data_IF_866708065820
#
_entry.id   IF_866708065820
#
_cell.length_a   1.000
_cell.length_b   1.000
_cell.length_c   1.000
_cell.angle_alpha   90.00
_cell.angle_beta   90.00
_cell.angle_gamma   90.00
#
_symmetry.space_group_name_H-M   'P 1'
#
loop_
_entity.id
_entity.type
_entity.pdbx_description
1 polymer ?
#
# COMPACT_ATOMS: atom_id res chain seq x y z
N UNK A 1 1.56 11.38 -12.80
CA UNK A 1 1.54 12.64 -12.63
C UNK A 1 0.63 13.19 -11.48
N UNK A 2 1.47 13.40 -10.28
CA UNK A 2 1.12 13.75 -8.83
C UNK A 2 1.15 15.18 -9.11
N UNK A 3 -0.56 16.14 -8.49
CA UNK A 3 -0.24 17.37 -9.03
C UNK A 3 -0.58 17.61 -7.17
N UNK A 4 -0.04 18.08 -6.36
CA UNK A 4 0.04 18.09 -5.26
C UNK A 4 -0.14 20.01 -4.65
N UNK A 5 -0.75 20.57 -5.40
CA UNK A 5 -1.95 21.68 -5.21
C UNK A 5 -2.84 21.70 -5.39
N UNK A 6 -4.01 21.60 -3.96
CA UNK A 6 -5.58 22.22 -4.47
C UNK A 6 -5.98 22.93 -5.67
N UNK A 7 -5.98 22.42 -6.98
CA UNK A 7 -6.53 23.07 -8.08
C UNK A 7 -8.16 23.24 -8.06
N UNK A 8 -8.64 22.33 -7.24
CA UNK A 8 -10.24 21.98 -7.46
C UNK A 8 -10.81 23.32 -6.91
N UNK A 9 -11.76 23.39 -7.57
CA UNK A 9 -13.09 24.73 -7.48
C UNK A 9 -12.45 26.08 -7.86
N UNK A 10 -11.10 26.42 -8.40
CA UNK A 10 -10.92 27.80 -8.82
C UNK A 10 -10.53 27.26 -10.38
N UNK A 11 -11.75 27.97 -11.31
CA UNK A 11 -11.42 28.24 -12.36
C UNK A 11 -10.43 29.05 -12.93
N UNK A 12 -9.49 28.53 -13.99
CA UNK A 12 -8.44 29.62 -14.41
C UNK A 12 -7.36 28.75 -15.18
N UNK A 13 -6.14 28.80 -15.25
CA UNK A 13 -4.93 28.43 -15.84
C UNK A 13 -3.79 28.12 -15.22
N UNK A 14 -3.50 26.35 -15.09
CA UNK A 14 -2.16 25.81 -14.56
C UNK A 14 -1.10 26.15 -15.14
N UNK A 15 0.10 26.13 -15.15
CA UNK A 15 1.38 26.39 -15.64
C UNK A 15 1.61 24.46 -15.31
N UNK A 16 2.02 23.79 -16.09
CA UNK A 16 2.16 22.33 -16.26
C UNK A 16 3.56 22.34 -16.72
N UNK A 17 4.51 22.09 -15.81
CA UNK A 17 6.03 21.62 -16.17
C UNK A 17 6.74 20.17 -16.09
N UNK A 18 6.94 19.50 -16.93
CA UNK A 18 7.70 18.01 -16.89
C UNK A 18 9.45 18.45 -17.20
N UNK A 19 9.54 17.77 -16.21
CA UNK A 19 11.19 17.92 -16.09
C UNK A 19 11.46 16.11 -15.98
N UNK A 20 12.88 15.88 -16.41
CA UNK A 20 13.39 14.72 -16.80
C UNK A 20 14.68 14.84 -16.73
N UNK A 21 15.33 13.59 -15.96
CA UNK A 21 16.95 13.76 -15.87
C UNK A 21 17.56 13.47 -17.71
N UNK A 22 18.41 14.53 -17.80
CA UNK A 22 18.85 14.68 -19.36
C UNK A 22 17.73 15.21 -20.54
N UNK A 23 16.74 15.73 -20.06
CA UNK A 23 15.82 15.98 -21.10
C UNK A 23 15.42 17.50 -21.13
N UNK A 24 14.98 18.29 -21.94
CA UNK A 24 14.52 19.79 -21.42
C UNK A 24 13.35 19.89 -21.13
N UNK A 25 12.72 20.82 -20.41
CA UNK A 25 11.66 20.76 -19.44
C UNK A 25 10.38 21.06 -20.80
N UNK A 26 9.64 20.37 -20.98
CA UNK A 26 7.85 20.39 -21.57
C UNK A 26 7.04 21.35 -20.63
N UNK A 27 7.28 22.82 -21.34
CA UNK A 27 6.08 23.46 -20.30
C UNK A 27 4.72 23.89 -20.99
N UNK A 28 3.81 23.60 -20.35
CA UNK A 28 2.37 23.76 -21.03
C UNK A 28 1.65 24.38 -20.06
N UNK A 29 0.19 24.68 -20.48
CA UNK A 29 -0.72 25.22 -19.65
C UNK A 29 -2.08 24.21 -19.91
N UNK A 30 -3.01 24.14 -18.33
CA UNK A 30 -3.81 23.12 -18.28
C UNK A 30 -4.81 24.43 -18.00
N UNK A 31 -6.11 24.44 -18.94
CA UNK A 31 -7.17 25.37 -18.44
C UNK A 31 -8.27 24.01 -17.47
N UNK A 32 -8.52 24.63 -16.57
CA UNK A 32 -9.15 25.01 -15.33
C UNK A 32 -10.67 25.45 -15.49
N UNK A 33 -11.78 24.48 -15.60
CA UNK A 33 -13.25 24.94 -15.66
C UNK A 33 -14.13 24.59 -14.78
N UNK A 34 -14.95 24.91 -14.19
CA UNK A 34 -16.11 25.05 -13.24
C UNK A 34 -16.96 24.00 -14.52
N UNK A 35 -16.99 22.95 -14.22
CA UNK A 35 -18.10 21.41 -14.92
C UNK A 35 -19.17 22.94 -15.58
N UNK A 36 -20.05 22.80 -16.43
CA UNK A 36 -21.84 22.89 -16.79
C UNK A 36 -22.34 21.84 -16.51
N UNK A 37 -23.71 21.95 -16.15
CA UNK A 37 -24.07 20.80 -15.70
C UNK A 37 -24.11 20.13 -14.42
N UNK A 38 -24.33 19.03 -14.33
CA UNK A 38 -24.25 17.83 -13.02
C UNK A 38 -22.83 17.02 -13.40
N UNK A 39 -21.76 17.48 -12.10
CA UNK A 39 -20.46 16.42 -12.40
C UNK A 39 -20.03 16.10 -10.99
N UNK A 40 -19.80 14.51 -10.96
CA UNK A 40 -19.26 14.02 -9.94
C UNK A 40 -18.01 14.04 -10.04
N UNK A 41 -17.25 14.30 -9.05
CA UNK A 41 -15.50 13.63 -8.65
C UNK A 41 -15.43 13.08 -7.29
N UNK A 42 -14.60 12.32 -7.22
CA UNK A 42 -14.32 11.33 -6.35
C UNK A 42 -12.89 12.26 -5.80
N UNK A 43 -12.83 12.67 -4.60
CA UNK A 43 -11.81 13.29 -3.74
C UNK A 43 -11.41 12.08 -2.49
N UNK A 44 -10.06 12.18 -1.81
CA UNK A 44 -9.70 12.38 -0.66
C UNK A 44 -9.39 10.60 -0.67
N UNK A 45 -9.51 9.96 -1.75
CA UNK A 45 -9.24 8.10 -1.08
C UNK A 45 -8.37 7.74 -0.32
N UNK A 46 -8.84 7.42 1.30
CA UNK A 46 -7.55 6.77 2.34
C UNK A 46 -7.91 5.54 2.03
N UNK A 47 -7.10 4.68 2.54
CA UNK A 47 -6.88 3.05 2.66
C UNK A 47 -6.92 3.08 4.19
N UNK A 48 -7.84 2.68 5.21
CA UNK A 48 -7.48 2.47 6.39
C UNK A 48 -7.59 0.67 6.86
N UNK A 49 -6.19 0.59 7.22
CA UNK A 49 -5.62 -0.84 7.64
C UNK A 49 -4.93 -0.80 9.07
N UNK A 50 -6.03 -1.03 9.98
CA UNK A 50 -5.20 -0.97 11.19
C UNK A 50 -4.54 0.62 11.89
N UNK A 51 -4.10 0.21 12.78
CA UNK A 51 -2.97 1.27 13.71
C UNK A 51 -1.59 1.90 12.91
N UNK A 52 -1.34 0.93 11.90
CA UNK A 52 -0.04 1.12 11.16
C UNK A 52 0.46 1.58 9.52
N UNK A 53 -1.06 0.98 9.29
CA UNK A 53 -1.44 1.39 7.70
C UNK A 53 -1.09 0.29 6.55
N UNK A 54 -0.71 -0.77 7.50
CA UNK A 54 -0.22 -2.27 6.83
C UNK A 54 -1.26 -2.85 6.71
N UNK A 55 -1.69 -3.81 5.84
CA UNK A 55 -2.48 -4.66 5.37
C UNK A 55 -2.34 -5.88 6.03
N UNK A 56 -2.34 -6.35 7.38
CA UNK A 56 -2.36 -7.55 7.67
C UNK A 56 -3.21 -8.68 7.14
N UNK A 57 -2.45 -9.95 7.36
CA UNK A 57 -3.16 -11.29 7.07
C UNK A 57 -4.52 -11.49 7.69
N UNK A 58 -5.46 -11.53 7.28
CA UNK A 58 -6.93 -12.04 8.12
C UNK A 58 -7.38 -10.61 8.30
N UNK A 59 -7.18 -9.19 8.02
CA UNK A 59 -7.72 -8.41 8.00
C UNK A 59 -8.97 -7.57 7.39
N UNK A 60 -9.51 -6.99 7.89
CA UNK A 60 -10.84 -5.73 7.34
C UNK A 60 -10.14 -4.59 7.19
N UNK A 61 -10.32 -4.11 5.81
CA UNK A 61 -9.66 -3.26 5.51
C UNK A 61 -11.03 -2.68 4.84
N UNK A 62 -10.91 -1.02 5.20
CA UNK A 62 -11.67 -0.09 4.75
C UNK A 62 -11.12 0.89 4.08
N UNK A 63 -12.19 1.28 2.62
CA UNK A 63 -11.57 2.99 1.42
C UNK A 63 -12.68 3.82 1.84
N UNK A 64 -12.16 4.30 2.54
CA UNK A 64 -12.71 5.59 2.54
C UNK A 64 -12.68 6.92 1.62
N UNK A 65 -13.66 7.77 1.16
CA UNK A 65 -13.55 8.70 0.45
C UNK A 65 -14.81 9.43 -0.13
N UNK A 66 -14.67 10.75 -0.13
CA UNK A 66 -15.48 11.73 -0.42
C UNK A 66 -15.99 11.89 -2.07
N UNK A 67 -17.54 11.66 -2.45
CA UNK A 67 -17.84 11.83 -3.32
C UNK A 67 -18.56 13.33 -3.77
N UNK A 68 -18.18 14.19 -4.77
CA UNK A 68 -18.56 15.78 -4.44
C UNK A 68 -19.19 15.74 -5.49
N UNK A 69 -20.37 16.79 -6.08
CA UNK A 69 -20.86 17.52 -6.90
C UNK A 69 -20.04 18.53 -7.08
N UNK A 70 -18.72 18.76 -7.93
CA UNK A 70 -18.73 20.36 -8.41
C UNK A 70 -19.09 20.60 -9.54
N UNK A 71 -20.22 20.33 -10.29
CA UNK A 71 -20.87 20.83 -11.47
C UNK A 71 -22.09 21.69 -10.75
N UNK A 72 -22.80 22.61 -11.57
CA UNK A 72 -23.88 23.36 -11.24
C UNK A 72 -25.07 23.20 -10.84
N UNK A 73 -25.50 21.80 -11.75
CA UNK A 73 -26.50 20.78 -11.27
C UNK A 73 -26.88 19.22 -10.23
N UNK A 74 -27.80 19.40 -9.72
CA UNK A 74 -27.99 18.02 -9.04
C UNK A 74 -27.32 16.93 -9.79
N UNK A 75 -26.98 15.62 -9.45
CA UNK A 75 -26.71 14.80 -9.90
C UNK A 75 -27.66 13.47 -9.65
N UNK A 76 -28.00 12.33 -10.11
CA UNK A 76 -28.81 11.57 -9.64
C UNK A 76 -27.91 10.39 -9.86
N UNK A 77 -28.40 9.17 -9.28
CA UNK A 77 -28.43 7.88 -9.33
C UNK A 77 -26.87 7.39 -9.49
N UNK A 78 -26.06 8.10 -8.42
CA UNK A 78 -24.59 7.85 -8.16
C UNK A 78 -24.53 6.42 -8.00
N UNK A 79 -23.98 5.50 -8.45
CA UNK A 79 -22.86 4.33 -8.12
C UNK A 79 -21.54 4.63 -7.78
N UNK A 80 -21.21 3.88 -6.76
CA UNK A 80 -19.88 3.84 -6.42
C UNK A 80 -19.58 2.87 -5.90
N UNK A 81 -18.03 1.72 -6.51
CA UNK A 81 -18.57 0.46 -6.74
C UNK A 81 -17.03 0.01 -6.52
N UNK A 82 -16.14 -0.85 -5.67
CA UNK A 82 -15.11 -1.92 -5.92
C UNK A 82 -14.79 -2.96 -6.26
N UNK A 83 -14.08 -3.27 -6.88
CA UNK A 83 -14.10 -4.54 -7.64
C UNK A 83 -12.39 -5.09 -7.58
N UNK A 84 -12.63 -6.23 -7.49
CA UNK A 84 -11.02 -7.34 -7.21
C UNK A 84 -10.81 -7.51 -8.60
N UNK A 85 -9.74 -7.11 -9.44
CA UNK A 85 -9.95 -7.10 -10.79
C UNK A 85 -8.00 -7.84 -11.33
N UNK A 86 -7.06 -8.18 -10.19
CA UNK A 86 -6.14 -8.93 -10.77
C UNK A 86 -6.78 -10.56 -10.15
N UNK A 87 -7.19 -11.06 -9.87
CA UNK A 87 -8.05 -12.34 -9.85
C UNK A 87 -6.98 -12.94 -8.59
N UNK A 88 -6.89 -11.79 -7.51
CA UNK A 88 -6.29 -12.41 -6.25
C UNK A 88 -7.68 -13.39 -5.93
N UNK A 89 -7.39 -15.01 -5.08
CA UNK A 89 -8.64 -15.66 -3.88
C UNK A 89 -8.63 -15.37 -3.18
N UNK A 90 -7.79 -14.23 -2.35
CA UNK A 90 -7.82 -13.87 -1.26
C UNK A 90 -8.14 -12.66 -0.34
N UNK A 91 -8.92 -11.91 -1.57
CA UNK A 91 -9.37 -10.84 -1.22
C UNK A 91 -11.10 -10.74 -1.42
N UNK A 92 -11.77 -10.70 -0.32
CA UNK A 92 -13.19 -10.84 -0.20
C UNK A 92 -14.03 -9.47 -0.17
N UNK A 93 -14.69 -8.86 -1.12
CA UNK A 93 -15.65 -7.64 -1.16
C UNK A 93 -16.77 -7.69 -0.62
N UNK A 94 -17.21 -7.24 0.03
CA UNK A 94 -18.78 -7.60 0.58
C UNK A 94 -20.10 -6.90 0.09
N UNK A 95 -19.53 -5.35 0.33
CA UNK A 95 -20.64 -4.70 -0.38
C UNK A 95 -19.88 -3.95 -1.16
N UNK A 96 -20.30 -4.39 -2.24
CA UNK A 96 -19.39 -3.41 -3.49
C UNK A 96 -19.74 -2.38 -4.17
N UNK A 97 -21.59 -1.58 -3.98
CA UNK A 97 -21.86 -1.10 -4.72
C UNK A 97 -22.45 0.12 -3.27
N UNK A 98 -22.13 0.98 -3.35
CA UNK A 98 -22.79 2.39 -2.88
C UNK A 98 -23.37 3.15 -3.71
N UNK A 99 -24.52 3.21 -3.45
CA UNK A 99 -25.78 4.27 -4.28
C UNK A 99 -26.37 5.43 -3.39
N UNK A 100 -25.87 6.96 -4.27
CA UNK A 100 -26.21 8.52 -3.63
C UNK A 100 -27.24 8.44 -4.53
N UNK A 101 -28.74 8.59 -3.93
CA UNK A 101 -29.56 8.94 -4.60
C UNK A 101 -29.76 10.34 -5.47
N UNK A 102 -29.23 11.33 -4.62
CA UNK A 102 -29.25 12.54 -5.69
C UNK A 102 -27.88 13.11 -4.48
N UNK A 103 -27.26 13.88 -5.37
CA UNK A 103 -25.77 15.00 -4.84
C UNK A 103 -26.17 16.45 -5.41
N UNK A 104 -26.72 17.26 -4.75
CA UNK A 104 -26.69 18.88 -4.80
C UNK A 104 -25.61 19.37 -5.20
N UNK A 105 -25.46 20.69 -5.93
CA UNK A 105 -24.47 21.56 -5.95
C UNK A 105 -23.62 21.78 -4.55
N UNK A 106 -22.07 21.05 -5.32
CA UNK A 106 -21.75 21.47 -3.93
C UNK A 106 -21.59 20.73 -3.03
N UNK A 107 -22.84 19.52 -2.80
CA UNK A 107 -22.99 18.63 -1.64
C UNK A 107 -21.93 17.65 -1.54
N UNK A 108 -21.28 16.95 -0.77
CA UNK A 108 -20.29 16.14 -0.42
C UNK A 108 -21.10 15.00 0.61
N UNK A 109 -20.37 14.06 -0.10
CA UNK A 109 -20.91 12.29 0.76
C UNK A 109 -20.06 11.86 1.15
N UNK A 110 -19.41 11.16 1.76
CA UNK A 110 -18.44 10.08 2.64
C UNK A 110 -18.92 8.88 2.28
N UNK A 111 -18.23 8.39 1.51
CA UNK A 111 -18.59 6.79 1.36
C UNK A 111 -17.40 5.90 2.05
N UNK A 112 -17.59 4.70 2.25
CA UNK A 112 -16.61 3.65 3.14
C UNK A 112 -16.95 2.72 2.36
N UNK A 113 -16.26 1.55 1.56
CA UNK A 113 -16.48 0.61 0.90
C UNK A 113 -15.53 -0.64 1.73
N UNK A 114 -15.68 -1.60 1.87
CA UNK A 114 -15.09 -2.85 2.89
C UNK A 114 -14.22 -3.79 1.99
N UNK A 115 -13.41 -4.55 2.40
CA UNK A 115 -12.83 -5.62 2.03
C UNK A 115 -12.00 -6.69 2.96
N UNK A 116 -11.75 -7.77 3.25
CA UNK A 116 -11.42 -8.31 3.44
C UNK A 116 -9.73 -9.50 3.33
N UNK A 117 -8.78 -9.40 3.51
CA UNK A 117 -7.78 -10.45 3.25
C UNK A 117 -7.81 -11.21 3.77
N UNK A 118 -7.92 -12.86 3.37
CA UNK A 118 -8.00 -14.39 3.63
C UNK A 118 -6.04 -13.85 4.67
N UNK A 119 -6.52 -14.85 5.81
CA UNK A 119 -5.73 -15.34 6.49
C UNK A 119 -4.65 -16.72 6.03
N UNK A 120 -5.23 -16.82 4.80
CA UNK A 120 -4.58 -18.12 4.05
C UNK A 120 -3.55 -17.17 3.18
N UNK A 121 -3.95 -15.67 2.92
CA UNK A 121 -3.10 -15.34 1.84
C UNK A 121 -1.33 -15.34 2.07
N UNK A 122 -0.75 -15.11 1.00
CA UNK A 122 0.83 -15.24 1.37
C UNK A 122 0.83 -13.94 1.60
N UNK A 123 2.19 -14.12 2.49
CA UNK A 123 2.91 -12.44 3.16
C UNK A 123 3.80 -12.17 1.65
N UNK A 124 3.56 -10.72 1.80
CA UNK A 124 3.72 -9.85 0.52
C UNK A 124 2.69 -10.07 -0.82
N UNK A 125 1.58 -10.78 -0.77
CA UNK A 125 0.63 -11.08 -1.40
C UNK A 125 0.17 -9.61 -2.00
N UNK A 126 0.29 -9.64 -3.67
CA UNK A 126 -0.27 -8.41 -4.24
C UNK A 126 -1.56 -8.49 -5.24
N UNK A 127 -2.05 -7.62 -4.87
CA UNK A 127 -3.88 -7.09 -5.39
C UNK A 127 -3.82 -6.04 -6.10
N UNK A 128 -5.30 -6.21 -6.80
CA UNK A 128 -5.68 -4.88 -7.79
C UNK A 128 -7.06 -4.85 -7.08
N UNK A 129 -7.14 -3.58 -6.60
CA UNK A 129 -8.77 -3.26 -6.79
C UNK A 129 -8.98 -2.17 -7.68
N UNK A 130 -9.98 -2.08 -8.19
CA UNK A 130 -10.89 -0.83 -9.08
C UNK A 130 -11.92 -0.22 -8.42
N UNK A 131 -11.57 0.89 -8.49
CA UNK A 131 -12.63 1.85 -8.09
C UNK A 131 -13.46 2.55 -9.02
N UNK A 132 -14.79 2.51 -8.96
CA UNK A 132 -15.61 3.01 -9.93
C UNK A 132 -16.60 4.05 -9.35
N UNK A 133 -16.80 5.17 -9.76
CA UNK A 133 -17.97 5.71 -9.73
C UNK A 133 -18.64 5.63 -11.53
N UNK A 134 -20.44 5.59 -11.13
CA UNK A 134 -20.81 5.95 -12.28
C UNK A 134 -22.26 6.92 -11.73
N UNK A 135 -22.14 7.76 -13.30
CA UNK A 135 -23.49 8.56 -12.32
C UNK A 135 -24.70 9.15 -13.97
N UNK A 136 -25.14 9.61 -14.13
CA UNK A 136 -26.13 10.15 -15.92
C UNK A 136 -25.00 11.15 -16.24
N UNK A 137 -24.22 11.67 -15.85
CA UNK A 137 -23.40 12.84 -16.34
C UNK A 137 -21.98 12.61 -16.71
N UNK A 138 -21.33 11.54 -15.83
CA UNK A 138 -20.09 10.97 -15.90
C UNK A 138 -19.74 9.74 -15.26
N UNK A 139 -18.50 9.49 -15.42
CA UNK A 139 -17.57 8.32 -15.08
C UNK A 139 -16.72 8.30 -14.40
N UNK A 140 -16.32 7.64 -13.57
CA UNK A 140 -14.44 7.94 -13.26
C UNK A 140 -14.07 5.98 -12.58
N UNK A 141 -12.73 6.11 -13.09
CA UNK A 141 -12.09 4.94 -12.59
C UNK A 141 -10.97 5.17 -12.49
N UNK A 142 -9.89 4.22 -11.23
CA UNK A 142 -9.18 4.24 -10.82
C UNK A 142 -8.69 2.94 -10.22
N UNK A 143 -7.55 2.47 -10.59
CA UNK A 143 -7.22 0.96 -9.80
C UNK A 143 -6.44 1.26 -8.60
N UNK A 144 -6.07 0.85 -7.84
CA UNK A 144 -5.48 0.59 -6.72
C UNK A 144 -4.96 -0.69 -6.63
N UNK A 145 -3.11 -0.80 -6.60
CA UNK A 145 -2.70 -1.71 -6.14
C UNK A 145 -2.85 -1.45 -4.45
N UNK A 146 -2.55 -2.81 -4.39
CA UNK A 146 -2.29 -2.86 -3.04
C UNK A 146 -1.94 -4.41 -2.50
N UNK A 147 -0.83 -4.31 -1.14
CA UNK A 147 0.26 -5.28 -1.09
C UNK A 147 -0.53 -5.65 0.54
N UNK A 148 -0.21 -7.25 0.76
CA UNK A 148 -0.35 -7.33 1.99
C UNK A 148 1.13 -7.46 2.98
N UNK A 149 0.96 -7.30 4.02
CA UNK A 149 2.30 -7.26 4.84
C UNK A 149 3.68 -8.36 4.38
N UNK A 150 4.89 -7.70 3.96
CA UNK A 150 5.80 -8.61 4.21
C UNK A 150 6.60 -9.33 4.89
N UNK A 151 7.05 -10.39 5.19
CA UNK A 151 7.95 -11.10 6.00
C UNK A 151 9.15 -10.77 6.37
N UNK A 152 9.63 -9.48 7.00
CA UNK A 152 10.91 -9.15 7.62
C UNK A 152 10.53 -9.31 8.59
N UNK A 153 12.00 -9.34 8.91
CA UNK A 153 12.80 -9.01 10.27
C UNK A 153 13.87 -8.07 10.14
N UNK A 154 13.66 -7.43 10.71
CA UNK A 154 15.22 -6.00 10.77
C UNK A 154 15.33 -6.09 12.20
N UNK A 155 15.41 -6.91 13.10
CA UNK A 155 16.02 -7.02 14.26
C UNK A 155 16.06 -5.98 15.17
N UNK A 156 15.07 -4.96 14.92
CA UNK A 156 14.51 -3.91 15.81
C UNK A 156 13.88 -3.60 17.08
N UNK A 157 13.46 -4.67 17.46
CA UNK A 157 12.74 -5.87 18.53
C UNK A 157 13.78 -6.08 19.29
N UNK A 158 14.85 -5.67 19.09
CA UNK A 158 16.00 -6.17 19.84
C UNK A 158 16.53 -7.94 20.47
N UNK A 159 15.74 -8.44 19.70
CA UNK A 159 15.64 -9.94 19.75
C UNK A 159 15.07 -10.90 18.74
N UNK A 160 14.66 -11.92 18.58
CA UNK A 160 14.13 -12.79 17.81
C UNK A 160 12.72 -12.94 17.88
N UNK A 161 12.30 -12.05 18.27
CA UNK A 161 10.53 -12.41 18.28
C UNK A 161 9.57 -12.24 16.93
N UNK A 162 9.85 -11.19 16.01
CA UNK A 162 9.38 -11.01 14.82
C UNK A 162 8.94 -12.11 14.04
N UNK A 163 10.21 -12.96 14.14
CA UNK A 163 10.00 -14.04 12.91
C UNK A 163 10.40 -15.96 14.50
N UNK A 164 9.83 -16.96 13.54
CA UNK A 164 10.47 -18.30 15.01
C UNK A 164 11.48 -18.50 13.96
N UNK A 165 12.23 -17.63 14.18
CA UNK A 165 13.88 -17.78 14.39
C UNK A 165 14.56 -18.96 15.15
N UNK A 166 15.06 -20.51 14.84
CA UNK A 166 15.75 -20.81 15.50
C UNK A 166 17.52 -20.18 15.64
N UNK A 167 17.47 -19.55 16.64
CA UNK A 167 19.14 -19.34 17.03
C UNK A 167 19.98 -20.18 17.85
N UNK A 168 19.52 -21.18 17.95
CA UNK A 168 20.24 -22.12 18.91
C UNK A 168 20.61 -23.18 17.89
N UNK A 169 21.13 -23.33 16.90
CA UNK A 169 21.27 -24.23 15.93
C UNK A 169 23.32 -24.27 16.21
N UNK A 170 23.59 -25.35 16.04
CA UNK A 170 25.38 -25.43 16.06
C UNK A 170 25.87 -25.90 17.74
N UNK A 171 26.55 -24.99 17.32
CA UNK A 171 27.92 -25.09 18.71
C UNK A 171 27.79 -23.72 19.74
N UNK A 172 27.36 -22.61 18.88
CA UNK A 172 26.94 -21.47 19.95
C UNK A 172 26.01 -20.70 19.05
N UNK A 173 25.04 -19.76 20.09
CA UNK A 173 23.85 -19.48 19.53
C UNK A 173 24.34 -18.25 18.96
N UNK A 174 23.25 -18.14 18.11
CA UNK A 174 23.40 -16.67 17.52
C UNK A 174 22.26 -15.39 18.95
N UNK A 175 22.75 -14.25 18.26
CA UNK A 175 22.10 -13.08 19.46
C UNK A 175 22.33 -12.41 19.15
N UNK A 176 20.96 -10.83 18.86
CA UNK A 176 20.67 -9.80 18.74
C UNK A 176 21.41 -8.54 19.36
N UNK A 177 22.28 -7.95 18.65
CA UNK A 177 23.06 -7.11 19.29
C UNK A 177 23.03 -5.74 18.58
N UNK A 178 23.28 -4.56 19.56
CA UNK A 178 23.45 -3.31 18.59
C UNK A 178 24.81 -3.17 17.69
N UNK A 179 24.54 -1.96 17.01
CA UNK A 179 25.56 -1.91 16.09
C UNK A 179 25.62 -2.91 15.12
N UNK A 180 26.81 -2.44 14.37
CA UNK A 180 26.93 -3.30 12.93
C UNK A 180 25.41 -3.39 12.13
N UNK A 181 24.30 -3.10 12.17
CA UNK A 181 23.54 -3.30 11.17
C UNK A 181 23.58 -2.32 9.80
N UNK A 182 22.84 -2.72 8.78
CA UNK A 182 23.05 -2.30 7.82
C UNK A 182 21.89 -1.44 7.41
N UNK A 183 20.74 -1.12 8.65
CA UNK A 183 19.67 -0.23 8.54
C UNK A 183 19.41 -0.38 10.17
N UNK A 184 18.86 0.92 10.77
CA UNK A 184 18.29 0.98 12.27
C UNK A 184 19.61 0.96 12.89
N UNK A 185 19.25 0.16 14.73
CA UNK A 185 20.60 -0.11 15.47
C UNK A 185 20.70 -1.25 15.57
N UNK A 186 20.31 -2.45 15.04
CA UNK A 186 20.49 -3.67 15.27
C UNK A 186 20.80 -5.09 14.57
N UNK A 187 21.28 -5.81 14.73
CA UNK A 187 21.51 -6.77 13.83
C UNK A 187 21.22 -8.02 14.43
N UNK A 188 21.41 -9.28 14.07
CA UNK A 188 21.87 -10.55 14.37
C UNK A 188 22.94 -11.08 14.12
N UNK A 189 23.02 -11.94 15.00
CA UNK A 189 24.99 -12.18 15.56
C UNK A 189 25.42 -13.25 15.59
N UNK A 190 26.17 -13.97 15.08
CA UNK A 190 26.51 -15.26 15.48
C UNK A 190 26.87 -15.53 16.76
N UNK A 191 27.21 -16.55 17.56
CA UNK A 191 28.25 -16.87 18.90
C UNK A 191 29.59 -17.07 18.10
N UNK A 192 30.67 -17.02 19.09
CA UNK A 192 31.86 -17.13 18.78
C UNK A 192 32.33 -18.92 18.42
N UNK A 193 32.88 -19.02 17.33
CA UNK A 193 33.01 -20.41 17.36
C UNK A 193 34.52 -20.61 17.11
N UNK A 194 35.17 -22.05 17.88
CA UNK A 194 36.27 -22.57 17.27
C UNK A 194 36.75 -23.46 16.62
N UNK A 195 37.63 -23.85 15.92
CA UNK A 195 37.88 -24.63 14.54
C UNK A 195 37.45 -26.04 15.02
N UNK A 196 36.77 -26.60 14.07
CA UNK A 196 35.43 -27.32 13.33
C UNK A 196 34.04 -27.36 13.84
N UNK A 197 33.66 -26.31 14.80
CA UNK A 197 32.25 -25.73 15.32
C UNK A 197 31.44 -24.85 14.38
N UNK A 198 30.28 -25.05 14.75
CA UNK A 198 29.12 -23.54 14.07
C UNK A 198 28.56 -23.34 14.73
N UNK A 199 27.63 -22.35 14.16
CA UNK A 199 26.46 -21.54 14.32
C UNK A 199 25.89 -21.28 13.68
N UNK A 200 24.36 -21.42 13.91
CA UNK A 200 23.67 -21.69 12.41
C UNK A 200 22.29 -20.79 13.56
N UNK A 201 22.00 -20.15 12.46
CA UNK A 201 20.07 -19.57 12.66
C UNK A 201 19.52 -19.54 11.31
N UNK A 202 18.32 -20.26 11.55
CA UNK A 202 17.48 -20.90 10.74
C UNK A 202 15.72 -20.17 11.32
N UNK A 203 15.16 -20.20 9.48
CA UNK A 203 13.95 -19.89 10.22
C UNK A 203 12.97 -20.86 8.63
N UNK A 204 11.78 -20.94 9.51
CA UNK A 204 11.13 -21.99 8.43
C UNK A 204 9.93 -20.86 8.35
N UNK A 205 9.67 -20.70 6.99
CA UNK A 205 8.52 -19.84 6.25
C UNK A 205 7.77 -20.49 5.17
N UNK A 206 5.93 -20.97 5.49
CA UNK A 206 5.62 -21.65 3.77
C UNK A 206 5.72 -20.80 3.22
N UNK A 207 6.17 -20.60 1.89
CA UNK A 207 5.73 -19.99 0.58
C UNK A 207 4.88 -20.61 -0.19
N UNK A 208 3.65 -19.38 -0.74
CA UNK A 208 2.52 -19.93 -1.52
C UNK A 208 2.94 -19.11 -2.60
N UNK A 209 4.17 -18.87 -3.35
CA UNK A 209 3.93 -18.08 -4.23
C UNK A 209 5.07 -17.63 -4.75
N UNK A 210 5.78 -17.65 -6.03
CA UNK A 210 7.32 -17.42 -5.99
C UNK A 210 7.92 -15.67 -5.38
N UNK A 211 8.73 -16.04 -4.48
CA UNK A 211 8.93 -14.46 -4.21
C UNK A 211 11.30 -14.67 -4.44
N UNK A 212 11.28 -13.11 -3.35
CA UNK A 212 12.84 -13.12 -3.21
C UNK A 212 12.74 -13.37 -2.08
N UNK A 213 14.31 -13.98 -1.09
CA UNK A 213 14.77 -13.68 -0.08
C UNK A 213 15.52 -12.83 -0.33
N UNK A 214 16.18 -11.81 0.54
CA UNK A 214 17.32 -11.05 0.32
C UNK A 214 17.70 -10.65 2.41
N UNK A 215 18.97 -10.33 2.23
CA UNK A 215 19.48 -9.86 3.55
C UNK A 215 20.55 -9.66 3.40
N UNK A 216 21.14 -8.35 4.35
CA UNK A 216 22.34 -8.42 4.12
C UNK A 216 23.69 -8.64 5.23
N UNK A 217 24.92 -8.95 4.69
CA UNK A 217 25.62 -10.28 5.68
C UNK A 217 26.80 -8.93 5.65
N UNK A 218 27.55 -9.01 7.17
CA UNK A 218 28.80 -9.08 7.53
C UNK A 218 29.73 -10.40 7.64
N UNK A 219 30.56 -10.21 7.19
CA UNK A 219 31.50 -11.87 7.80
C UNK A 219 32.73 -11.50 8.10
N UNK A 220 33.09 -11.72 9.11
CA UNK A 220 34.73 -11.73 9.43
C UNK A 220 35.19 -13.10 9.76
N UNK A 221 36.50 -13.73 9.39
CA UNK A 221 37.13 -14.85 9.26
C UNK A 221 38.55 -14.66 9.52
N UNK A 222 38.67 -15.67 9.88
CA UNK A 222 40.59 -15.82 10.39
C UNK A 222 40.91 -15.28 8.64
N UNK A 223 42.16 -15.49 8.83
CA UNK A 223 43.30 -15.24 7.53
C UNK A 223 44.00 -16.54 7.40
N UNK A 224 43.60 -17.30 6.92
CA UNK A 224 44.67 -18.66 6.87
C UNK A 224 46.22 -18.17 5.90
#
# INVERSE_FOLDING_TARGET
>A
LEINDDISGIPGEVDLVITGFNYFPYETTIVVMTPDGAYVAVNEVELNSGDDGVISLGESVSLELNVENVGSDVSNDITISLEEISGSPYVNIYDNDYIIESLAEGEIVSVTLDFTVSSDAPYGHSFILSLNMESESNSFATDIELSVESLIDSFESGDFADLPWDFSGGDADWTVVMGDASEGLYSSKSGTIDHNMSSELSVTVDIAEDGNISFYKKVSCEDV
#
